data_IF_627853131880
#
_entry.id   IF_627853131880
#
_cell.length_a   1.000
_cell.length_b   1.000
_cell.length_c   1.000
_cell.angle_alpha   90.00
_cell.angle_beta   90.00
_cell.angle_gamma   90.00
#
_symmetry.space_group_name_H-M   'P 1'
#
loop_
_entity.id
_entity.type
_entity.pdbx_description
1 polymer ?
#
# COMPACT_ATOMS: atom_id res chain seq x y z
N UNK A 1 -4.42 -1.29 6.58
CA UNK A 1 -6.14 -1.14 7.65
C UNK A 1 -6.90 -2.39 7.24
N UNK A 2 -7.72 -2.39 6.43
CA UNK A 2 -7.75 -3.40 5.80
C UNK A 2 -7.41 -4.93 5.98
N UNK A 3 -6.19 -5.19 5.64
CA UNK A 3 -5.33 -6.19 6.10
C UNK A 3 -5.02 -6.58 7.13
N UNK A 4 -5.02 -5.15 7.69
CA UNK A 4 -4.42 -5.23 9.34
C UNK A 4 -5.65 -6.09 10.16
N UNK A 5 -6.90 -6.75 10.18
CA UNK A 5 -7.97 -7.25 10.35
C UNK A 5 -8.92 -6.20 10.55
N UNK A 6 -8.80 -4.86 10.33
CA UNK A 6 -9.74 -3.92 10.85
C UNK A 6 -10.86 -3.43 9.48
N UNK A 7 -11.33 -4.72 9.34
CA UNK A 7 -12.11 -4.51 7.80
C UNK A 7 -13.88 -4.03 8.92
N UNK A 8 -13.40 -5.55 10.06
CA UNK A 8 -15.30 -5.18 10.84
C UNK A 8 -15.94 -3.78 11.01
N UNK A 9 -14.60 -3.52 11.90
CA UNK A 9 -14.55 -2.17 12.65
C UNK A 9 -14.60 -1.07 11.46
N UNK A 10 -14.89 -1.26 10.33
CA UNK A 10 -14.60 0.16 9.16
C UNK A 10 -15.78 -0.04 8.84
N UNK A 11 -16.37 -1.42 9.21
CA UNK A 11 -18.17 -1.71 8.18
C UNK A 11 -18.93 -1.17 9.37
N UNK A 12 -18.42 -1.22 10.84
CA UNK A 12 -19.24 -0.90 11.73
C UNK A 12 -19.43 0.69 11.73
N UNK A 13 -18.59 1.29 11.54
CA UNK A 13 -18.45 3.35 11.28
C UNK A 13 -19.31 3.31 10.08
N UNK A 14 -18.60 2.94 9.19
CA UNK A 14 -19.24 3.27 7.87
C UNK A 14 -21.10 2.90 8.15
N UNK A 15 -21.74 2.20 8.69
CA UNK A 15 -22.98 1.72 9.33
C UNK A 15 -23.60 3.08 9.93
N UNK A 16 -23.34 3.67 10.82
CA UNK A 16 -23.35 5.15 11.56
C UNK A 16 -24.02 5.84 10.67
N UNK A 17 -23.61 6.22 9.47
CA UNK A 17 -23.99 6.95 9.19
C UNK A 17 -25.43 6.43 8.08
N UNK A 18 -26.52 7.40 7.96
CA UNK A 18 -27.66 7.34 7.46
C UNK A 18 -28.20 8.22 6.18
N UNK A 19 -27.07 9.11 5.95
CA UNK A 19 -27.08 9.84 4.37
C UNK A 19 -26.38 9.22 3.76
N UNK A 20 -26.40 9.92 1.99
CA UNK A 20 -25.22 9.23 1.24
C UNK A 20 -24.13 10.70 1.79
N UNK A 21 -23.18 10.16 1.42
CA UNK A 21 -21.82 11.09 1.83
C UNK A 21 -20.62 10.70 0.58
N UNK A 22 -20.23 11.84 0.24
CA UNK A 22 -18.47 11.41 -0.56
C UNK A 22 -18.05 10.52 0.07
N UNK A 23 -17.34 9.50 -0.31
CA UNK A 23 -16.28 8.97 0.54
C UNK A 23 -15.19 8.64 -0.57
N UNK A 24 -13.71 9.42 -0.08
CA UNK A 24 -12.62 9.12 -0.13
C UNK A 24 -11.55 7.91 0.13
N UNK A 25 -11.06 6.82 -0.60
CA UNK A 25 -10.36 6.27 -0.09
C UNK A 25 -8.90 5.92 -0.89
N UNK A 26 -7.97 5.62 0.24
CA UNK A 26 -6.14 5.88 -0.26
C UNK A 26 -5.73 4.41 0.11
N UNK A 27 -5.36 4.14 -0.94
CA UNK A 27 -4.79 2.71 -0.88
C UNK A 27 -3.06 2.93 -1.97
N UNK A 28 -1.77 2.00 -1.38
CA UNK A 28 -0.75 2.48 -1.73
C UNK A 28 -0.49 1.23 -3.13
N UNK A 29 -1.88 0.58 -2.94
CA UNK A 29 -1.42 -1.03 -3.09
C UNK A 29 -3.40 -1.89 -3.59
N UNK A 30 -3.47 -2.06 -4.11
CA UNK A 30 -4.63 -2.75 -4.75
C UNK A 30 -5.16 -4.27 -5.38
N UNK A 31 -4.77 -5.13 -3.85
CA UNK A 31 -4.90 -6.55 -3.97
C UNK A 31 -6.57 -6.74 -3.62
N UNK A 32 -6.75 -7.27 -3.72
CA UNK A 32 -8.55 -8.71 -4.16
C UNK A 32 -9.16 -8.32 -2.96
N UNK A 33 -8.59 -8.36 -1.97
CA UNK A 33 -9.09 -8.11 -1.09
C UNK A 33 -9.40 -6.47 -0.78
N UNK A 34 -8.89 -5.08 -1.07
CA UNK A 34 -8.94 -3.95 -0.64
C UNK A 34 -9.95 -3.26 -2.00
N UNK A 35 -9.56 -4.31 -2.50
CA UNK A 35 -10.82 -4.13 -4.03
C UNK A 35 -12.17 -4.35 -3.86
N UNK A 36 -12.43 -5.88 -2.94
CA UNK A 36 -13.90 -5.90 -2.51
C UNK A 36 -14.13 -5.04 -1.92
N UNK A 37 -13.69 -4.76 -0.71
CA UNK A 37 -13.94 -3.43 0.35
C UNK A 37 -14.27 -1.87 -0.63
N UNK A 38 -13.48 -1.95 -1.53
CA UNK A 38 -13.66 -0.63 -2.03
C UNK A 38 -14.80 -0.43 -2.58
N UNK A 39 -14.96 -1.61 -3.21
CA UNK A 39 -16.49 -1.83 -4.39
C UNK A 39 -18.05 -1.95 -3.09
N UNK A 40 -17.96 -2.75 -2.13
CA UNK A 40 -18.62 -2.49 -1.25
C UNK A 40 -18.64 -1.02 -0.03
N UNK A 41 -17.62 -0.01 -0.26
CA UNK A 41 -17.96 1.02 0.58
C UNK A 41 -17.83 2.10 -0.45
N UNK A 42 -18.12 2.09 -1.41
CA UNK A 42 -17.98 3.21 -2.41
C UNK A 42 -19.16 3.39 -3.23
N UNK A 43 -19.67 4.47 -3.72
CA UNK A 43 -20.73 4.24 -4.49
C UNK A 43 -19.71 5.08 -5.76
N UNK A 44 -20.02 4.10 -7.38
CA UNK A 44 -19.23 4.62 -8.49
C UNK A 44 -18.19 5.17 -8.31
N UNK A 45 -16.88 4.89 -7.54
CA UNK A 45 -16.18 5.98 -7.95
C UNK A 45 -15.05 5.74 -8.63
N UNK A 46 -14.20 6.73 -9.04
CA UNK A 46 -13.47 7.18 -10.18
C UNK A 46 -12.21 6.86 -9.68
N UNK A 47 -11.71 6.20 -10.48
CA UNK A 47 -10.08 5.84 -9.60
C UNK A 47 -9.25 6.48 -10.02
N UNK A 48 -8.18 7.16 -9.59
CA UNK A 48 -7.30 7.83 -9.88
C UNK A 48 -5.72 7.21 -9.42
N UNK A 49 -5.18 6.98 -10.68
CA UNK A 49 -3.45 6.35 -10.59
C UNK A 49 -2.12 7.50 -10.62
N UNK A 50 -1.33 7.77 -9.48
CA UNK A 50 -0.22 8.26 -9.85
C UNK A 50 1.14 7.20 -10.04
N UNK A 51 1.16 6.85 -11.35
CA UNK A 51 2.41 5.53 -11.10
C UNK A 51 1.43 4.39 -11.45
N UNK A 52 2.68 3.42 -11.22
CA UNK A 52 1.86 2.24 -11.32
C UNK A 52 1.68 2.03 -9.63
N UNK A 53 0.37 1.53 -9.45
CA UNK A 53 -0.10 0.72 -7.92
C UNK A 53 0.88 -0.57 -7.29
N UNK A 54 1.61 -0.01 -6.10
CA UNK A 54 2.25 -1.03 -5.96
C UNK A 54 3.61 -1.73 -6.56
N UNK A 55 3.82 -0.40 -7.32
CA UNK A 55 5.58 -0.52 -8.14
C UNK A 55 6.40 0.06 -7.23
N UNK A 56 7.61 -0.39 -6.63
CA UNK A 56 8.70 0.59 -6.24
C UNK A 56 8.50 1.80 -7.35
N UNK A 57 9.45 2.95 -6.34
CA UNK A 57 9.59 4.30 -7.71
C UNK A 57 10.57 3.89 -8.58
N UNK A 58 10.20 4.30 -9.65
CA UNK A 58 10.98 3.81 -10.99
C UNK A 58 12.51 4.89 -10.97
N UNK A 59 12.01 5.72 -9.91
CA UNK A 59 13.58 6.90 -10.00
C UNK A 59 14.71 6.51 -9.05
N UNK A 60 14.52 5.53 -8.17
CA UNK A 60 15.27 4.74 -7.66
C UNK A 60 15.67 3.44 -8.38
N UNK A 61 17.08 3.34 -8.41
CA UNK A 61 18.09 3.16 -8.53
C UNK A 61 18.19 1.76 -7.40
N UNK A 62 18.23 0.31 -8.02
CA UNK A 62 18.37 -0.82 -7.31
C UNK A 62 18.98 -1.91 -7.61
N UNK A 63 20.54 -2.16 -6.50
CA UNK A 63 21.34 -2.90 -6.92
C UNK A 63 21.40 -3.83 -5.76
N UNK A 64 22.00 -5.11 -6.27
CA UNK A 64 21.71 -6.20 -5.41
C UNK A 64 23.50 -6.87 -5.21
N UNK A 65 24.07 -6.57 -4.03
CA UNK A 65 25.19 -7.26 -3.78
C UNK A 65 25.59 -8.44 -3.31
N UNK A 66 26.01 -9.59 -3.72
CA UNK A 66 26.15 -10.89 -3.02
C UNK A 66 27.48 -10.98 -2.14
N UNK A 67 27.42 -10.67 -0.92
CA UNK A 67 28.57 -10.99 0.16
C UNK A 67 28.20 -11.81 1.32
N UNK A 68 29.06 -12.68 1.61
CA UNK A 68 29.02 -13.49 2.52
C UNK A 68 28.72 -12.82 4.09
N UNK A 69 27.94 -12.96 4.69
CA UNK A 69 27.49 -12.62 6.47
C UNK A 69 28.30 -11.54 7.05
N UNK A 70 29.81 -12.33 7.16
CA UNK A 70 30.88 -12.07 7.50
C UNK A 70 31.48 -10.76 7.58
N UNK A 71 31.49 -11.12 6.00
CA UNK A 71 31.95 -9.87 5.46
C UNK A 71 31.29 -8.59 4.46
N UNK A 72 30.08 -8.40 5.45
CA UNK A 72 28.83 -7.43 4.91
C UNK A 72 29.76 -5.80 5.62
N UNK A 73 29.80 -6.08 6.80
CA UNK A 73 30.11 -4.32 7.61
C UNK A 73 31.79 -4.08 6.98
N UNK A 74 32.81 -4.38 6.66
CA UNK A 74 33.88 -4.82 5.16
C UNK A 74 33.59 -3.87 4.11
N UNK A 75 32.65 -4.72 3.17
CA UNK A 75 32.22 -4.09 2.18
C UNK A 75 31.15 -2.79 2.57
N UNK A 76 30.23 -2.80 3.44
CA UNK A 76 30.02 -1.37 3.61
C UNK A 76 30.40 -0.03 3.63
N UNK A 77 31.90 -0.42 4.41
CA UNK A 77 32.88 0.72 4.81
C UNK A 77 33.58 1.12 3.68
N UNK A 78 33.73 0.06 2.48
CA UNK A 78 34.15 0.00 1.23
C UNK A 78 33.33 1.08 0.34
N UNK A 79 31.80 0.65 0.58
CA UNK A 79 31.08 1.30 -0.39
C UNK A 79 30.85 3.02 -0.07
N UNK A 80 31.36 3.24 1.01
CA UNK A 80 30.95 4.77 1.89
C UNK A 80 32.02 5.94 1.52
N UNK A 81 33.51 4.86 0.70
CA UNK A 81 34.56 5.99 0.59
C UNK A 81 34.34 6.30 -0.40
#
# INVERSE_FOLDING_TARGET
MVDGGFEEEMRDVLSFFKSQRQTLMFSATMPAKIKAFAESALVDPIEVNVGRAGAANLDVIQEVEYVKEEAKLDYLLECLQ
#
